data_IF_145680045011
#
_entry.id   IF_145680045011
#
_cell.length_a   1.000
_cell.length_b   1.000
_cell.length_c   1.000
_cell.angle_alpha   90.00
_cell.angle_beta   90.00
_cell.angle_gamma   90.00
#
_symmetry.space_group_name_H-M   'P 1'
#
loop_
_entity.id
_entity.type
_entity.pdbx_description
1 polymer ?
#
# COMPACT_ATOMS: atom_id res chain seq x y z
N UNK A 1 27.76 11.69 -12.70
CA UNK A 1 26.71 11.24 -13.21
C UNK A 1 26.19 11.18 -11.90
N UNK A 2 24.59 11.14 -12.53
CA UNK A 2 23.68 11.86 -10.95
C UNK A 2 23.04 9.97 -11.64
N UNK A 3 23.18 9.53 -11.29
CA UNK A 3 22.46 8.43 -10.91
C UNK A 3 20.90 8.38 -10.22
N UNK A 4 19.76 8.07 -11.07
CA UNK A 4 18.61 8.43 -10.68
C UNK A 4 17.94 7.93 -9.88
N UNK A 5 18.24 7.75 -8.44
CA UNK A 5 17.82 7.15 -7.58
C UNK A 5 16.56 7.63 -7.26
N UNK A 6 15.64 7.19 -8.29
CA UNK A 6 14.10 7.30 -8.22
C UNK A 6 13.90 7.40 -6.52
N UNK A 7 13.65 8.86 -5.68
CA UNK A 7 13.36 8.51 -4.34
C UNK A 7 11.73 8.02 -3.98
N UNK A 8 12.02 6.95 -3.53
CA UNK A 8 10.41 6.22 -3.21
C UNK A 8 9.52 7.03 -2.74
N UNK A 9 9.79 8.29 -2.88
CA UNK A 9 8.81 9.12 -2.24
C UNK A 9 7.88 9.84 -4.09
N UNK A 10 8.74 9.65 -4.91
CA UNK A 10 8.39 10.50 -6.10
C UNK A 10 7.38 8.81 -6.61
N UNK A 11 7.33 7.71 -6.35
CA UNK A 11 6.34 6.57 -6.57
C UNK A 11 5.03 6.78 -5.93
N UNK A 12 4.77 7.72 -5.08
CA UNK A 12 3.85 8.55 -4.66
C UNK A 12 2.99 9.90 -5.68
N UNK A 13 3.68 10.14 -6.38
CA UNK A 13 3.10 10.97 -7.14
C UNK A 13 2.43 12.44 -6.47
N UNK A 14 3.23 12.71 -5.16
CA UNK A 14 3.37 13.97 -4.33
C UNK A 14 2.53 13.56 -3.17
N UNK A 15 2.05 12.13 -3.06
CA UNK A 15 0.95 11.51 -2.12
C UNK A 15 1.79 11.69 -0.57
N UNK A 16 1.98 11.94 0.21
CA UNK A 16 2.77 11.57 1.60
C UNK A 16 2.04 10.09 1.91
N UNK A 17 2.56 9.22 2.78
CA UNK A 17 1.88 7.99 3.49
C UNK A 17 0.45 8.15 3.84
N UNK A 18 0.53 8.77 4.50
CA UNK A 18 -1.22 9.63 5.06
C UNK A 18 -2.26 9.54 3.99
N UNK A 19 -2.09 9.53 3.05
CA UNK A 19 -3.25 10.11 2.02
C UNK A 19 -3.07 8.54 1.39
N UNK A 20 -2.28 7.17 1.79
CA UNK A 20 -2.47 5.95 1.28
C UNK A 20 -3.83 5.45 2.25
N UNK A 21 -4.61 4.67 1.47
CA UNK A 21 -5.65 3.67 1.93
C UNK A 21 -5.60 2.76 2.31
N UNK A 22 -5.61 2.32 4.18
CA UNK A 22 -5.30 1.41 4.54
C UNK A 22 -3.92 0.75 5.11
N UNK A 23 -3.28 2.03 4.88
CA UNK A 23 -1.82 1.60 5.68
C UNK A 23 -1.56 2.66 6.75
N UNK A 24 -0.75 2.19 7.70
CA UNK A 24 -0.68 2.73 8.87
C UNK A 24 0.72 2.36 9.62
N UNK A 25 1.54 3.25 10.31
CA UNK A 25 2.89 3.00 10.85
C UNK A 25 2.61 2.33 12.00
N UNK A 26 3.16 1.72 12.04
CA UNK A 26 3.31 0.64 13.69
C UNK A 26 4.47 1.17 14.54
N UNK A 27 4.28 2.08 15.47
CA UNK A 27 4.98 2.65 16.16
C UNK A 27 6.15 1.32 16.92
N UNK A 28 5.47 0.45 17.62
CA UNK A 28 6.01 -0.83 18.32
C UNK A 28 6.83 -1.55 17.21
N UNK A 29 6.88 -1.76 16.45
CA UNK A 29 7.45 -2.39 15.36
C UNK A 29 7.92 -1.63 14.48
N UNK A 30 8.32 0.11 14.23
CA UNK A 30 8.78 0.53 13.29
C UNK A 30 8.38 0.45 11.90
N UNK A 31 7.36 -0.10 11.85
CA UNK A 31 7.11 -0.83 10.71
C UNK A 31 5.69 -0.29 9.76
N UNK A 32 5.58 -0.17 8.17
CA UNK A 32 4.39 0.09 8.01
C UNK A 32 3.52 -0.94 7.70
N UNK A 33 1.91 -0.68 7.64
CA UNK A 33 0.79 -2.07 8.14
C UNK A 33 0.38 -1.86 6.85
N UNK A 34 -0.60 -3.06 6.39
CA UNK A 34 -1.93 -2.48 5.77
C UNK A 34 -3.09 -3.56 6.15
N UNK A 35 -4.09 -2.84 6.14
CA UNK A 35 -5.40 -3.51 6.69
C UNK A 35 -6.64 -3.05 5.78
N UNK A 36 -7.28 -4.27 5.36
CA UNK A 36 -8.85 -3.96 4.92
C UNK A 36 -9.58 -4.29 5.72
N UNK A 37 -11.17 -3.66 6.21
CA UNK A 37 -12.03 -4.13 6.77
C UNK A 37 -13.26 -4.76 6.16
N UNK A 38 -13.82 -6.07 6.59
CA UNK A 38 -14.58 -7.00 5.76
C UNK A 38 -15.43 -7.18 6.86
N UNK A 39 -17.00 -6.75 7.69
CA UNK A 39 -17.79 -7.30 8.33
C UNK A 39 -17.48 -6.83 10.01
N UNK A 40 -16.75 -5.56 9.26
CA UNK A 40 -16.53 -5.06 11.21
C UNK A 40 -14.74 -5.85 11.44
N UNK A 41 -14.33 -6.79 10.76
CA UNK A 41 -12.98 -7.13 10.92
C UNK A 41 -11.92 -6.40 10.36
N UNK A 42 -11.04 -6.66 10.99
CA UNK A 42 -9.42 -5.89 10.08
C UNK A 42 -8.74 -7.25 9.51
N UNK A 43 -8.34 -7.12 8.48
CA UNK A 43 -7.51 -8.74 8.24
C UNK A 43 -6.46 -7.48 7.45
N UNK A 44 -5.43 -7.90 8.13
CA UNK A 44 -3.64 -7.08 8.53
C UNK A 44 -3.13 -8.16 6.91
N UNK A 45 -2.22 -7.84 6.20
CA UNK A 45 -1.50 -7.83 4.90
C UNK A 45 -0.11 -8.35 5.66
N UNK A 46 0.28 -7.64 7.21
CA UNK A 46 1.56 -8.23 7.88
C UNK A 46 2.74 -6.89 8.10
N UNK A 47 3.90 -7.14 8.17
CA UNK A 47 4.33 -5.52 8.09
C UNK A 47 5.24 -5.23 7.25
N UNK A 48 5.59 -4.11 7.08
CA UNK A 48 6.39 -3.84 5.70
C UNK A 48 7.48 -2.63 5.93
N UNK A 49 8.57 -2.85 5.01
CA UNK A 49 9.14 -1.74 5.39
C UNK A 49 9.31 -0.54 4.98
N UNK A 50 8.64 -0.28 4.19
CA UNK A 50 7.90 1.23 3.38
C UNK A 50 6.32 1.29 3.24
N UNK A 51 5.79 2.75 3.12
CA UNK A 51 4.25 2.77 2.97
C UNK A 51 3.66 2.58 1.64
N UNK A 52 4.75 2.37 0.94
CA UNK A 52 4.49 2.09 -0.94
C UNK A 52 4.31 0.62 -0.99
N UNK A 53 5.43 -0.47 -0.49
CA UNK A 53 4.75 -1.80 0.18
C UNK A 53 3.76 -1.99 0.83
N UNK A 54 3.40 -1.23 1.70
CA UNK A 54 2.06 -1.91 2.55
C UNK A 54 1.07 -1.56 1.74
N UNK A 55 0.94 -0.19 0.99
CA UNK A 55 -0.24 0.03 -0.33
C UNK A 55 -0.40 -0.94 -0.81
N UNK A 56 0.68 -1.36 -1.61
CA UNK A 56 0.88 -2.62 -2.75
C UNK A 56 -0.11 -4.05 -1.87
N UNK A 57 0.56 -4.19 -0.54
CA UNK A 57 -0.33 -5.06 -0.14
C UNK A 57 -1.62 -5.00 -0.06
N UNK A 58 -2.16 -3.78 0.44
CA UNK A 58 -3.60 -3.19 1.11
C UNK A 58 -4.20 -3.64 -0.27
N UNK A 59 -3.63 -3.09 -1.46
CA UNK A 59 -4.26 -3.51 -3.09
C UNK A 59 -4.90 -5.13 -3.48
N UNK A 60 -3.78 -5.46 -2.88
CA UNK A 60 -3.43 -6.88 -2.93
C UNK A 60 -4.83 -7.42 -2.32
N UNK A 61 -5.20 -6.88 -1.20
CA UNK A 61 -6.19 -7.51 0.04
C UNK A 61 -7.72 -6.92 -0.48
N UNK A 62 -7.58 -6.06 -1.28
CA UNK A 62 -8.95 -5.45 -1.88
C UNK A 62 -9.02 -6.22 -3.19
N UNK A 63 -8.38 -6.03 -4.25
CA UNK A 63 -8.63 -7.31 -4.94
C UNK A 63 -9.26 -8.74 -4.50
N UNK A 64 -8.31 -9.06 -3.99
CA UNK A 64 -8.93 -10.55 -3.23
C UNK A 64 -10.19 -10.88 -2.08
N UNK A 65 -10.76 -9.85 -1.80
CA UNK A 65 -11.93 -9.81 -0.32
C UNK A 65 -12.82 -8.95 -0.82
N UNK A 66 -12.31 -7.50 -1.50
CA UNK A 66 -13.66 -6.50 -1.65
C UNK A 66 -13.77 -6.49 -2.53
N UNK A 67 -12.85 -6.76 -4.09
CA UNK A 67 -13.20 -6.29 -5.73
C UNK A 67 -13.63 -4.79 -5.77
N UNK A 68 -12.95 -3.79 -4.80
CA UNK A 68 -13.41 -1.82 -5.05
C UNK A 68 -12.47 -1.49 -5.55
N UNK A 69 -12.78 -1.21 -6.60
CA UNK A 69 -11.43 -0.74 -7.40
C UNK A 69 -11.24 0.47 -7.04
N UNK A 70 -11.74 1.21 -6.46
CA UNK A 70 -11.99 2.68 -5.81
C UNK A 70 -11.71 2.85 -4.42
N UNK A 71 -11.52 1.48 -3.64
CA UNK A 71 -9.94 1.53 -2.62
C UNK A 71 -8.62 0.92 -3.21
N UNK A 72 -8.10 1.06 -4.38
CA UNK A 72 -7.01 0.83 -4.87
C UNK A 72 -6.01 2.29 -4.34
N UNK A 73 -5.10 2.05 -3.68
CA UNK A 73 -3.83 2.76 -4.19
C UNK A 73 -3.49 2.89 -5.38
N UNK A 74 -2.94 2.06 -5.97
CA UNK A 74 -2.32 2.13 -7.53
C UNK A 74 -3.71 1.16 -8.20
N UNK A 75 -4.57 2.08 -8.82
CA UNK A 75 -5.35 1.34 -9.53
C UNK A 75 -4.89 0.99 -10.84
N UNK A 76 -3.95 1.47 -11.62
CA UNK A 76 -3.12 1.74 -12.96
C UNK A 76 -2.25 0.44 -12.45
N UNK A 77 -1.57 -0.16 -11.77
CA UNK A 77 -1.28 -1.10 -11.35
C UNK A 77 -1.62 -2.53 -11.52
N UNK A 78 -2.07 -2.82 -12.60
CA UNK A 78 -2.97 -3.72 -12.79
C UNK A 78 -2.06 -3.93 -14.33
N UNK A 79 -1.76 -5.95 -14.28
CA UNK A 79 -0.52 -5.88 -14.71
C UNK A 79 0.93 -6.00 -15.46
N UNK A 80 1.49 -6.83 -14.54
CA UNK A 80 2.67 -7.38 -15.16
C UNK A 80 3.21 -8.69 -14.21
N UNK A 81 3.11 -9.65 -14.36
CA UNK A 81 4.04 -11.05 -14.22
C UNK A 81 3.04 -11.93 -14.23
N UNK A 82 2.68 -12.83 -15.61
CA UNK A 82 2.21 -13.85 -16.18
C UNK A 82 3.83 -14.72 -16.91
#
# INVERSE_FOLDING_TARGET
MKEAVLSKVDLLDGRGPRDLIGVAFDLPSRQWTAHVVIDGRRIYAGHHPDPVSAAMAHDSLVRTYLQQPDRLNFPEQTEASK
#
